data_IF_834689625155
#
_entry.id   IF_834689625155
#
_cell.length_a   1.000
_cell.length_b   1.000
_cell.length_c   1.000
_cell.angle_alpha   90.00
_cell.angle_beta   90.00
_cell.angle_gamma   90.00
#
_symmetry.space_group_name_H-M   'P 1'
#
loop_
_entity.id
_entity.type
_entity.pdbx_description
1 polymer ?
#
# COMPACT_ATOMS: atom_id res chain seq x y z
N UNK A 1 18.27 12.34 0.20
CA UNK A 1 17.89 11.17 1.21
C UNK A 1 19.46 11.17 1.88
N UNK A 2 19.16 10.68 2.97
CA UNK A 2 20.76 10.36 3.47
C UNK A 2 20.50 8.96 4.00
N UNK A 3 21.85 8.32 4.47
CA UNK A 3 21.87 6.93 4.75
C UNK A 3 22.47 6.42 6.60
N UNK A 4 22.59 7.90 6.90
CA UNK A 4 22.78 7.57 8.98
C UNK A 4 22.00 8.42 8.83
N UNK A 5 21.89 8.22 10.46
CA UNK A 5 20.87 8.19 11.20
C UNK A 5 21.00 10.09 12.39
N UNK A 6 21.87 10.75 11.12
CA UNK A 6 22.16 12.24 11.79
C UNK A 6 22.62 12.73 10.30
N UNK A 7 21.69 13.85 9.90
CA UNK A 7 21.84 14.97 8.99
C UNK A 7 23.24 15.50 9.10
N UNK A 8 23.76 15.81 7.63
CA UNK A 8 24.89 16.45 7.87
C UNK A 8 25.00 18.21 7.94
N UNK A 9 26.06 18.63 8.23
CA UNK A 9 25.48 19.88 8.81
C UNK A 9 25.24 20.79 7.70
N UNK A 10 24.61 21.77 8.59
CA UNK A 10 23.78 22.56 7.55
C UNK A 10 21.99 21.71 7.14
N UNK A 11 21.83 21.08 7.15
CA UNK A 11 21.07 20.25 6.76
C UNK A 11 20.22 19.78 7.85
N UNK A 12 18.71 19.90 7.15
CA UNK A 12 17.02 19.33 8.01
C UNK A 12 16.75 17.98 7.69
N UNK A 13 16.23 17.37 8.59
CA UNK A 13 15.41 16.64 8.30
C UNK A 13 13.78 16.79 7.91
N UNK A 14 13.44 15.92 7.23
CA UNK A 14 11.99 16.29 6.50
C UNK A 14 11.22 15.65 7.58
N UNK A 15 11.20 15.75 8.83
CA UNK A 15 10.36 15.27 10.24
C UNK A 15 9.38 16.22 10.55
N UNK A 16 8.59 16.93 9.77
CA UNK A 16 8.03 17.92 10.83
C UNK A 16 8.04 18.74 12.01
N UNK A 17 9.53 18.86 11.24
CA UNK A 17 10.44 20.01 12.64
C UNK A 17 9.89 21.32 12.88
N UNK A 18 10.35 22.41 13.40
CA UNK A 18 10.42 23.73 13.12
C UNK A 18 11.55 24.08 12.97
N UNK A 19 11.65 25.39 12.16
CA UNK A 19 13.21 25.90 11.79
C UNK A 19 13.12 27.45 12.29
N UNK A 20 14.46 27.51 12.37
CA UNK A 20 14.10 29.25 12.68
C UNK A 20 14.22 30.16 11.24
N UNK A 21 13.52 30.72 10.82
CA UNK A 21 12.86 31.84 9.43
C UNK A 21 14.02 32.47 9.23
N UNK A 22 14.62 33.44 10.61
CA UNK A 22 15.67 34.40 10.82
C UNK A 22 16.50 33.99 10.01
N UNK A 23 17.02 33.04 10.66
CA UNK A 23 18.10 31.85 10.62
C UNK A 23 18.50 31.48 9.51
N UNK A 24 17.50 30.70 8.43
CA UNK A 24 17.54 29.92 7.25
C UNK A 24 16.51 30.49 6.36
N UNK A 25 16.82 32.13 6.23
CA UNK A 25 15.88 33.07 5.59
C UNK A 25 15.03 32.43 3.49
N UNK A 26 16.28 31.58 2.95
CA UNK A 26 15.68 30.82 2.07
C UNK A 26 14.41 29.22 2.29
N UNK A 27 14.79 28.83 3.40
CA UNK A 27 14.58 27.57 3.62
C UNK A 27 12.45 28.63 4.22
N UNK A 28 12.66 29.62 4.56
CA UNK A 28 11.24 30.18 5.01
C UNK A 28 10.53 30.54 3.94
N UNK A 29 11.58 31.23 2.97
CA UNK A 29 10.18 31.21 1.36
C UNK A 29 10.17 30.25 0.74
N UNK A 30 10.26 29.18 0.95
CA UNK A 30 9.80 27.97 0.47
C UNK A 30 8.88 26.64 1.19
N UNK A 31 8.98 27.35 2.89
CA UNK A 31 8.03 26.97 4.16
C UNK A 31 7.64 27.93 4.87
N UNK A 32 7.09 28.92 4.08
CA UNK A 32 6.27 30.06 5.30
C UNK A 32 5.83 29.85 6.95
N UNK A 33 5.36 28.39 6.78
CA UNK A 33 4.98 27.87 8.02
C UNK A 33 6.17 28.33 9.35
N UNK A 34 7.00 27.68 8.67
CA UNK A 34 8.36 27.98 9.42
C UNK A 34 8.65 26.26 9.98
N UNK A 35 8.21 25.63 9.52
CA UNK A 35 8.21 23.65 9.67
C UNK A 35 8.81 23.22 8.03
N UNK A 36 9.45 22.05 8.34
CA UNK A 36 9.46 21.21 7.10
C UNK A 36 8.41 20.29 7.22
N UNK A 37 8.29 19.77 5.67
CA UNK A 37 7.49 18.54 5.81
C UNK A 37 7.92 17.62 6.33
N UNK A 38 7.64 16.45 6.61
CA UNK A 38 7.29 14.97 7.53
C UNK A 38 6.79 14.31 6.70
N UNK A 39 8.44 13.20 6.04
CA UNK A 39 8.46 12.62 5.00
C UNK A 39 8.36 10.81 5.69
N UNK A 40 8.69 10.78 7.10
CA UNK A 40 8.42 9.57 7.90
C UNK A 40 7.99 8.59 7.57
N UNK A 41 8.25 7.41 7.00
CA UNK A 41 7.17 6.00 6.91
C UNK A 41 6.28 6.51 5.31
N UNK A 42 6.62 7.08 4.52
CA UNK A 42 6.08 7.76 3.11
C UNK A 42 6.84 7.20 2.38
N UNK A 43 6.41 6.81 0.82
CA UNK A 43 7.00 6.93 -0.40
C UNK A 43 6.62 8.70 -0.89
N UNK A 44 8.24 8.44 -1.00
CA UNK A 44 7.81 10.28 -2.05
C UNK A 44 7.61 9.44 -3.78
N UNK A 45 6.43 10.06 -3.78
CA UNK A 45 5.59 9.86 -5.37
C UNK A 45 6.47 11.41 -5.98
N UNK A 46 7.13 10.87 -7.44
CA UNK A 46 7.13 12.18 -8.52
C UNK A 46 6.02 12.62 -8.61
N UNK A 47 6.30 14.48 -8.61
CA UNK A 47 4.74 14.88 -9.15
C UNK A 47 4.76 15.38 -10.94
N UNK A 48 3.28 14.81 -11.28
CA UNK A 48 3.37 14.55 -12.45
C UNK A 48 3.80 15.86 -13.33
N UNK A 49 3.37 16.92 -12.87
CA UNK A 49 3.52 18.22 -13.67
C UNK A 49 3.10 18.28 -15.24
N UNK A 50 2.27 17.51 -15.16
CA UNK A 50 1.46 17.61 -16.65
C UNK A 50 1.99 16.46 -17.84
N UNK A 51 2.99 15.69 -17.20
CA UNK A 51 3.32 14.60 -17.81
C UNK A 51 2.31 13.34 -18.15
N UNK A 52 1.06 13.50 -17.29
CA UNK A 52 -0.09 12.70 -17.70
C UNK A 52 -0.01 11.31 -17.18
N UNK A 53 1.37 10.77 -16.63
CA UNK A 53 2.08 9.20 -16.14
C UNK A 53 0.82 9.05 -15.02
N UNK A 54 0.46 10.11 -13.75
CA UNK A 54 -0.05 10.02 -12.69
C UNK A 54 -1.33 11.01 -13.05
N UNK A 55 -2.33 10.68 -13.96
CA UNK A 55 -3.44 11.47 -14.43
C UNK A 55 -4.35 11.65 -13.03
N UNK A 56 -4.25 11.41 -12.04
CA UNK A 56 -5.02 12.28 -10.89
C UNK A 56 -4.53 13.74 -10.32
N UNK A 57 -5.72 14.05 -10.22
CA UNK A 57 -4.94 15.93 -9.27
C UNK A 57 -4.37 15.92 -8.34
N UNK A 58 -3.34 15.53 -8.38
CA UNK A 58 -2.04 14.95 -7.10
C UNK A 58 -1.58 16.81 -6.85
N UNK A 59 -2.26 17.55 -5.69
CA UNK A 59 -1.24 18.65 -4.94
C UNK A 59 0.22 18.26 -4.81
N UNK A 60 0.71 19.34 -4.37
CA UNK A 60 1.95 19.05 -3.85
C UNK A 60 1.96 18.31 -2.16
N UNK A 61 2.56 17.51 -1.76
CA UNK A 61 2.78 16.97 -0.72
C UNK A 61 1.14 16.33 0.02
N UNK A 62 0.43 16.17 -1.14
CA UNK A 62 -0.89 15.93 -0.79
C UNK A 62 -0.81 14.00 -0.44
N UNK A 63 -1.38 13.81 0.78
CA UNK A 63 -1.21 12.01 0.94
C UNK A 63 -1.73 10.87 0.29
N UNK A 64 -1.16 9.97 -0.16
CA UNK A 64 -2.03 8.56 -0.15
C UNK A 64 -2.20 7.65 0.21
N UNK A 65 -3.00 6.95 0.74
CA UNK A 65 -3.36 6.01 1.23
C UNK A 65 -2.41 4.47 0.09
N UNK A 66 -1.89 4.05 0.76
CA UNK A 66 -1.47 2.34 0.13
C UNK A 66 -2.73 1.26 -0.83
N UNK A 67 -2.34 1.06 -1.77
CA UNK A 67 -3.41 -0.01 -2.96
C UNK A 67 -2.54 -0.59 -3.27
N UNK A 68 -3.01 -1.82 -3.70
CA UNK A 68 -2.98 -2.78 -4.20
C UNK A 68 -4.03 -2.84 -5.66
N UNK A 69 -3.39 -3.60 -6.81
CA UNK A 69 -4.11 -3.70 -7.92
C UNK A 69 -5.54 -4.64 -7.93
N UNK A 70 -6.81 -4.50 -7.91
CA UNK A 70 -7.31 -5.32 -8.05
C UNK A 70 -7.17 -7.09 -7.99
N UNK A 71 -7.26 -7.80 -7.29
CA UNK A 71 -7.28 -9.02 -7.40
C UNK A 71 -8.78 -10.16 -7.43
N UNK A 72 -8.19 -10.95 -8.62
CA UNK A 72 -9.32 -11.51 -9.01
C UNK A 72 -9.66 -12.97 -8.94
N UNK A 73 -10.74 -14.01 -8.89
CA UNK A 73 -10.93 -15.27 -8.80
C UNK A 73 -11.98 -15.42 -8.97
N UNK A 74 -12.59 -16.84 -9.37
CA UNK A 74 -14.06 -17.28 -9.04
C UNK A 74 -14.21 -18.86 -8.45
N UNK A 75 -14.98 -18.97 -7.91
CA UNK A 75 -15.79 -20.35 -7.77
C UNK A 75 -17.15 -20.27 -8.12
N UNK A 76 -17.69 -21.90 -8.39
CA UNK A 76 -18.50 -21.97 -8.53
C UNK A 76 -19.28 -22.73 -6.94
N UNK A 77 -20.83 -22.38 -6.81
CA UNK A 77 -21.21 -22.73 -5.66
C UNK A 77 -22.21 -23.56 -5.34
N UNK A 78 -22.67 -24.50 -6.97
CA UNK A 78 -23.56 -25.81 -6.66
C UNK A 78 -22.71 -26.43 -8.02
N UNK A 79 -22.31 -27.79 -8.23
CA UNK A 79 -22.16 -28.37 -9.08
C UNK A 79 -22.11 -30.24 -8.87
N UNK A 80 -22.38 -30.75 -9.51
CA UNK A 80 -22.47 -32.23 -9.03
C UNK A 80 -21.63 -33.29 -8.91
N UNK A 81 -20.24 -33.01 -9.81
CA UNK A 81 -18.87 -33.12 -10.08
C UNK A 81 -17.74 -32.41 -9.79
N UNK A 82 -18.11 -31.70 -8.50
CA UNK A 82 -17.09 -31.28 -7.63
C UNK A 82 -16.98 -29.18 -7.57
N UNK A 83 -15.52 -28.61 -6.89
CA UNK A 83 -15.99 -27.44 -6.90
C UNK A 83 -14.75 -27.01 -7.50
N UNK A 84 -14.68 -26.21 -8.79
CA UNK A 84 -13.55 -25.79 -9.02
C UNK A 84 -13.06 -24.52 -8.41
N UNK A 85 -12.40 -23.72 -8.28
CA UNK A 85 -12.18 -22.35 -7.50
C UNK A 85 -10.88 -21.94 -8.23
N UNK A 86 -10.70 -20.57 -8.87
CA UNK A 86 -9.26 -20.17 -9.20
C UNK A 86 -8.57 -18.68 -9.10
N UNK A 87 -7.64 -18.51 -9.17
CA UNK A 87 -7.48 -17.00 -8.67
C UNK A 87 -6.91 -17.17 -6.98
N UNK A 88 -7.66 -15.76 -6.94
CA UNK A 88 -7.05 -15.81 -5.15
C UNK A 88 -8.20 -16.71 -4.45
N UNK A 89 -9.19 -17.82 -5.18
CA UNK A 89 -9.90 -18.76 -4.17
C UNK A 89 -9.09 -19.99 -4.25
N UNK A 90 -9.62 -20.63 -3.00
CA UNK A 90 -9.05 -22.01 -2.97
C UNK A 90 -10.10 -22.67 -2.51
N UNK A 91 -9.91 -23.80 -2.85
CA UNK A 91 -10.40 -25.37 -1.71
C UNK A 91 -10.27 -25.68 -0.64
N UNK A 92 -10.42 -25.35 0.69
CA UNK A 92 -9.41 -25.77 2.11
C UNK A 92 -10.16 -26.68 2.58
N UNK A 93 -11.81 -27.69 2.37
CA UNK A 93 -12.34 -28.96 2.77
C UNK A 93 -13.41 -29.18 1.82
N UNK A 94 -13.76 -30.42 1.90
CA UNK A 94 -14.54 -30.92 1.53
C UNK A 94 -15.68 -32.08 2.07
N UNK A 95 -16.19 -31.33 3.08
CA UNK A 95 -16.95 -31.79 3.96
C UNK A 95 -18.24 -32.41 3.27
N UNK A 96 -18.82 -33.68 3.61
CA UNK A 96 -19.23 -34.73 3.54
C UNK A 96 -20.60 -34.36 2.94
N UNK A 97 -21.34 -35.26 2.49
CA UNK A 97 -23.16 -35.14 2.49
C UNK A 97 -23.89 -34.46 2.77
N UNK A 98 -23.77 -33.33 2.03
CA UNK A 98 -24.93 -32.22 2.78
C UNK A 98 -25.98 -32.53 2.92
N UNK A 99 -27.75 -32.45 3.30
CA UNK A 99 -29.07 -32.39 3.10
C UNK A 99 -29.59 -31.28 2.84
N UNK A 100 -29.58 -30.98 1.58
CA UNK A 100 -30.85 -29.86 0.78
C UNK A 100 -32.03 -30.64 0.61
N UNK A 101 -32.52 -30.21 1.26
CA UNK A 101 -34.18 -30.50 1.41
C UNK A 101 -34.82 -31.26 0.19
N UNK A 102 -35.39 -32.45 0.60
CA UNK A 102 -35.35 -33.57 -0.44
C UNK A 102 -35.23 -34.96 -0.49
N UNK A 103 -34.79 -35.96 -1.08
CA UNK A 103 -34.36 -36.99 -1.49
C UNK A 103 -32.95 -36.73 -1.43
N UNK A 104 -32.38 -37.42 -0.37
CA UNK A 104 -30.53 -37.47 0.36
C UNK A 104 -29.69 -38.23 -1.37
N UNK A 105 -28.93 -36.65 -1.87
CA UNK A 105 -27.76 -36.74 -2.87
C UNK A 105 -27.21 -36.65 -2.25
N UNK A 106 -25.89 -37.90 -3.14
CA UNK A 106 -24.31 -37.39 -2.68
C UNK A 106 -23.74 -36.40 -3.19
N UNK A 107 -24.16 -35.18 -1.83
CA UNK A 107 -23.89 -33.21 -2.50
C UNK A 107 -22.74 -33.49 -1.93
N UNK A 108 -21.12 -33.47 -2.21
CA UNK A 108 -20.33 -32.66 -1.24
C UNK A 108 -20.76 -30.99 -0.95
N UNK A 109 -19.97 -30.00 -0.18
CA UNK A 109 -19.95 -28.96 0.08
C UNK A 109 -19.18 -28.55 0.26
N UNK A 110 -18.20 -27.47 -0.28
CA UNK A 110 -17.04 -27.00 -0.04
C UNK A 110 -16.87 -26.20 0.42
N UNK A 111 -15.90 -25.85 1.46
CA UNK A 111 -15.08 -24.28 2.14
C UNK A 111 -14.03 -23.54 1.29
N UNK A 112 -14.71 -22.96 0.57
CA UNK A 112 -14.09 -21.92 0.01
C UNK A 112 -13.06 -20.63 0.66
N UNK A 113 -11.83 -20.67 0.69
CA UNK A 113 -11.39 -19.12 1.43
C UNK A 113 -10.75 -18.37 0.19
N UNK A 114 -10.68 -17.31 0.34
CA UNK A 114 -9.93 -15.96 0.02
C UNK A 114 -8.55 -16.51 0.45
N UNK A 115 -7.86 -16.06 -0.64
CA UNK A 115 -5.89 -16.04 -0.14
C UNK A 115 -5.62 -15.40 -1.57
N UNK A 116 -5.24 -14.20 -0.93
CA UNK A 116 -4.18 -13.29 -1.72
C UNK A 116 -2.66 -13.50 -2.35
N UNK A 117 -2.52 -14.83 -0.85
CA UNK A 117 -0.81 -15.08 -0.75
C UNK A 117 -0.57 -16.19 -2.34
N UNK A 118 -1.94 -16.38 -3.17
CA UNK A 118 -1.76 -17.16 -4.39
C UNK A 118 -1.87 -16.61 -5.38
N UNK A 119 -1.11 -15.28 -5.59
CA UNK A 119 -1.20 -14.65 -6.48
C UNK A 119 -0.27 -13.43 -6.13
N UNK A 120 -0.22 -13.04 -5.39
CA UNK A 120 0.87 -11.83 -4.37
C UNK A 120 1.72 -11.77 -3.61
N UNK A 121 3.00 -11.39 -2.93
CA UNK A 121 3.39 -11.67 -1.84
C UNK A 121 2.47 -11.11 -0.77
N UNK A 122 2.24 -11.27 0.25
CA UNK A 122 1.20 -10.65 1.57
C UNK A 122 2.13 -10.25 2.25
N UNK A 123 1.62 -9.22 2.90
CA UNK A 123 1.99 -8.87 4.78
C UNK A 123 0.91 -8.12 5.48
N UNK A 124 1.11 -7.18 6.66
CA UNK A 124 -0.07 -6.59 7.30
C UNK A 124 -0.20 -4.85 6.91
N UNK A 125 0.73 -5.21 5.66
CA UNK A 125 0.70 -3.49 5.10
C UNK A 125 1.10 -4.23 3.97
N UNK A 126 0.81 -3.18 2.80
CA UNK A 126 1.58 -3.35 1.16
C UNK A 126 2.23 -2.17 0.73
N UNK A 127 3.35 -2.80 0.93
CA UNK A 127 4.54 -1.98 0.51
C UNK A 127 5.49 -2.91 -0.43
N UNK A 128 5.98 -2.06 -1.54
CA UNK A 128 7.20 -2.30 -2.64
C UNK A 128 8.53 -2.77 -1.08
N UNK A 129 9.26 -3.83 -1.76
CA UNK A 129 10.49 -3.36 -1.30
C UNK A 129 11.37 -2.74 -1.42
N UNK A 130 11.48 -1.87 -0.11
CA UNK A 130 12.68 -0.82 -0.09
C UNK A 130 13.81 -0.75 1.28
N UNK A 131 14.35 0.48 1.22
CA UNK A 131 15.30 0.53 1.72
C UNK A 131 14.96 1.88 2.99
N UNK A 132 15.18 1.90 4.31
CA UNK A 132 15.52 3.05 4.80
C UNK A 132 16.24 4.53 4.69
N UNK A 133 15.58 5.22 4.25
CA UNK A 133 16.44 6.50 4.43
C UNK A 133 15.95 7.42 5.34
N UNK A 134 17.43 9.15 5.47
CA UNK A 134 16.52 10.07 6.12
C UNK A 134 15.90 10.93 5.14
N UNK A 135 15.09 11.38 4.57
CA UNK A 135 14.99 12.78 4.17
C UNK A 135 15.41 13.76 4.06
N UNK A 136 16.64 15.00 3.74
CA UNK A 136 16.98 15.78 4.19
C UNK A 136 17.16 17.16 3.04
N UNK A 137 16.58 18.34 3.81
CA UNK A 137 16.70 19.10 2.94
C UNK A 137 18.17 20.25 3.27
N UNK A 138 18.42 20.97 2.57
CA UNK A 138 19.52 21.81 2.76
C UNK A 138 18.76 23.52 3.97
N UNK A 139 19.44 23.10 4.78
CA UNK A 139 19.31 24.93 5.86
C UNK A 139 20.21 25.68 4.89
N UNK A 140 19.56 26.82 4.70
CA UNK A 140 20.08 27.56 3.81
C UNK A 140 21.01 28.58 4.35
#
# INVERSE_FOLDING_TARGET
MWGTPVPPEGWLELNGQLFNPSGNPILASLYPSGQVPDFRGYFPRGWDNGAGIDPGERAMLSYQEDAIRNLTGEFQTIDYFGYEASGVFGRVEKTGRAQIGGTPQDWSHSKIQLDASRLVPTADENRPKNVAVMFIIKAG
#
